data_IF_666183723857
#
_entry.id   IF_666183723857
#
_cell.length_a   1.000
_cell.length_b   1.000
_cell.length_c   1.000
_cell.angle_alpha   90.00
_cell.angle_beta   90.00
_cell.angle_gamma   90.00
#
_symmetry.space_group_name_H-M   'P 1'
#
loop_
_entity.id
_entity.type
_entity.pdbx_description
1 polymer ?
#
# COMPACT_ATOMS: atom_id res chain seq x y z
N UNK A 1 6.92 24.16 -24.10
CA UNK A 1 7.66 24.02 -22.79
C UNK A 1 7.41 22.85 -21.76
N UNK A 2 6.21 23.51 -21.09
CA UNK A 2 5.53 22.96 -20.16
C UNK A 2 5.73 21.40 -19.89
N UNK A 3 5.22 20.32 -21.34
CA UNK A 3 4.85 18.94 -20.97
C UNK A 3 6.52 18.41 -20.79
N UNK A 4 7.11 19.23 -21.43
CA UNK A 4 8.63 18.60 -21.43
C UNK A 4 9.33 19.00 -19.91
N UNK A 5 9.37 20.14 -19.29
CA UNK A 5 9.80 20.01 -18.12
C UNK A 5 8.97 19.24 -16.91
N UNK A 6 7.66 18.95 -17.16
CA UNK A 6 6.88 18.04 -16.34
C UNK A 6 7.48 16.27 -16.43
N UNK A 7 7.44 16.10 -17.55
CA UNK A 7 8.45 14.80 -17.90
C UNK A 7 10.01 14.27 -17.20
N UNK A 8 10.83 15.74 -17.69
CA UNK A 8 11.64 15.73 -16.87
C UNK A 8 11.90 15.81 -15.71
N UNK A 9 11.27 16.88 -14.48
CA UNK A 9 11.32 16.40 -13.28
C UNK A 9 10.27 15.34 -12.52
N UNK A 10 9.45 14.45 -13.17
CA UNK A 10 9.10 13.20 -12.99
C UNK A 10 10.02 12.11 -13.16
N UNK A 11 10.74 11.96 -14.13
CA UNK A 11 11.78 10.83 -14.62
C UNK A 11 12.87 11.08 -13.04
N UNK A 12 13.31 12.41 -12.94
CA UNK A 12 14.05 13.08 -11.94
C UNK A 12 13.46 12.49 -10.75
N UNK A 13 12.29 12.73 -10.49
CA UNK A 13 11.63 12.30 -8.86
C UNK A 13 12.14 10.60 -8.61
N UNK A 14 11.63 10.23 -9.93
CA UNK A 14 11.80 8.73 -9.92
C UNK A 14 13.23 8.40 -9.61
N UNK A 15 14.02 8.62 -10.41
CA UNK A 15 15.42 8.23 -10.03
C UNK A 15 16.12 8.49 -8.94
N UNK A 16 15.93 9.33 -8.15
CA UNK A 16 16.31 10.09 -7.04
C UNK A 16 15.49 8.91 -5.80
N UNK A 17 13.92 9.32 -5.82
CA UNK A 17 13.40 8.24 -4.88
C UNK A 17 14.02 6.75 -4.88
N UNK A 18 14.57 6.33 -6.12
CA UNK A 18 15.08 4.93 -6.39
C UNK A 18 16.86 5.05 -5.50
N UNK A 19 16.88 5.97 -5.28
CA UNK A 19 18.19 6.31 -4.99
C UNK A 19 17.87 6.49 -3.09
N UNK A 20 16.91 6.23 -2.12
CA UNK A 20 16.51 6.27 -1.55
C UNK A 20 16.37 7.97 -1.02
N UNK A 21 15.96 8.86 -1.98
CA UNK A 21 16.01 10.46 -1.02
C UNK A 21 14.53 10.24 -0.85
N UNK A 22 14.20 10.70 0.02
CA UNK A 22 12.81 11.04 0.51
C UNK A 22 11.74 11.18 -0.34
N UNK A 23 10.66 10.66 -0.73
CA UNK A 23 9.44 11.28 -2.00
C UNK A 23 9.01 12.55 -1.12
N UNK A 24 8.86 12.77 0.05
CA UNK A 24 8.22 13.99 1.17
C UNK A 24 8.75 15.07 0.74
N UNK A 25 10.30 15.00 0.66
CA UNK A 25 11.47 16.15 0.18
C UNK A 25 10.99 16.49 -1.29
N UNK A 26 11.56 15.44 -2.25
CA UNK A 26 11.49 15.48 -3.58
C UNK A 26 10.29 16.20 -4.40
N UNK A 27 8.99 15.59 -4.01
CA UNK A 27 7.73 15.98 -4.34
C UNK A 27 7.69 17.68 -5.06
N UNK A 28 7.81 18.08 -3.67
CA UNK A 28 7.56 19.49 -3.72
C UNK A 28 8.79 20.30 -4.41
N UNK A 29 9.73 20.01 -4.52
CA UNK A 29 10.73 20.63 -5.04
C UNK A 29 11.31 20.10 -6.58
N UNK A 30 10.22 18.91 -7.10
CA UNK A 30 10.71 18.50 -8.21
C UNK A 30 9.03 18.84 -8.90
N UNK A 31 7.85 19.23 -7.76
CA UNK A 31 7.21 20.73 -8.81
C UNK A 31 7.39 21.92 -9.12
N UNK A 32 8.06 22.29 -7.97
CA UNK A 32 9.31 23.62 -8.05
C UNK A 32 10.24 23.69 -9.69
N UNK A 33 10.92 22.34 -9.80
CA UNK A 33 12.10 22.36 -10.99
C UNK A 33 11.04 22.34 -12.24
N UNK A 34 9.98 21.86 -12.04
CA UNK A 34 9.11 22.06 -13.52
C UNK A 34 8.28 23.04 -13.48
N UNK A 35 8.02 23.72 -12.62
CA UNK A 35 7.48 25.32 -12.82
C UNK A 35 9.00 25.83 -13.37
N UNK A 36 9.68 25.90 -12.66
CA UNK A 36 11.01 26.92 -13.31
C UNK A 36 11.63 26.18 -14.88
N UNK A 37 11.26 24.72 -15.28
CA UNK A 37 11.76 24.70 -16.28
C UNK A 37 10.49 24.89 -17.65
N UNK A 38 9.28 25.05 -16.88
CA UNK A 38 7.95 25.84 -17.90
C UNK A 38 8.38 27.11 -18.43
N UNK A 39 9.25 27.57 -17.38
CA UNK A 39 9.41 29.10 -17.94
C UNK A 39 8.44 30.30 -17.25
N UNK A 40 7.94 29.34 -16.32
CA UNK A 40 6.59 30.11 -15.72
C UNK A 40 7.42 30.20 -13.72
N UNK A 41 8.96 30.68 -13.75
CA UNK A 41 9.73 30.61 -12.52
C UNK A 41 8.36 32.31 -11.46
N UNK A 42 8.04 33.13 -12.46
CA UNK A 42 7.87 33.90 -11.52
C UNK A 42 6.82 34.36 -10.77
N UNK A 43 5.69 32.81 -10.98
CA UNK A 43 4.90 32.52 -10.22
C UNK A 43 5.10 31.58 -9.33
N UNK A 44 6.25 30.83 -9.25
CA UNK A 44 6.52 29.70 -8.41
C UNK A 44 6.22 29.85 -6.71
N UNK A 45 6.45 31.37 -6.31
CA UNK A 45 5.64 31.35 -5.19
C UNK A 45 3.84 31.08 -5.02
N UNK A 46 3.49 32.21 -5.57
CA UNK A 46 1.80 31.70 -5.93
C UNK A 46 1.30 30.24 -6.19
N UNK A 47 2.13 29.18 -7.05
CA UNK A 47 1.93 27.71 -7.96
C UNK A 47 2.09 27.48 -6.42
N UNK A 48 3.61 27.00 -5.46
CA UNK A 48 3.66 26.44 -4.63
C UNK A 48 2.69 26.80 -3.01
N UNK A 49 1.81 28.19 -3.21
CA UNK A 49 0.94 28.37 -1.65
C UNK A 49 -0.39 28.59 -2.55
N UNK A 50 -0.59 28.92 -3.10
CA UNK A 50 -2.01 28.40 -3.58
C UNK A 50 -2.56 27.18 -4.36
N UNK A 51 -1.58 26.13 -5.53
CA UNK A 51 -1.89 25.08 -5.75
C UNK A 51 -1.27 24.03 -4.92
N UNK A 52 0.20 24.08 -5.04
CA UNK A 52 0.53 22.98 -4.00
C UNK A 52 0.28 22.76 -2.99
N UNK A 53 0.44 23.64 -1.71
CA UNK A 53 0.29 23.65 -0.38
C UNK A 53 -1.68 23.62 -0.31
N UNK A 54 -2.47 23.89 -1.06
CA UNK A 54 -4.12 24.24 -1.03
C UNK A 54 -4.04 22.38 -1.34
N UNK A 55 -3.63 21.74 -2.74
CA UNK A 55 -3.81 20.42 -2.74
C UNK A 55 -3.43 19.65 -1.55
N UNK A 56 -2.61 19.72 -0.81
CA UNK A 56 -1.79 19.38 -0.13
C UNK A 56 -2.50 19.25 1.68
N UNK A 57 -3.37 20.13 1.43
CA UNK A 57 -3.98 21.14 2.30
C UNK A 57 -5.28 20.20 2.79
N UNK A 58 -5.69 20.16 1.50
CA UNK A 58 -7.41 19.29 0.74
C UNK A 58 -6.97 17.69 1.07
N UNK A 59 -5.92 16.88 1.04
CA UNK A 59 -5.67 15.48 1.13
C UNK A 59 -5.43 15.72 2.80
N UNK A 60 -4.46 16.35 3.65
CA UNK A 60 -4.58 16.20 4.81
C UNK A 60 -6.17 16.15 5.25
N UNK A 61 -6.68 17.25 5.16
CA UNK A 61 -8.43 17.15 5.56
C UNK A 61 -9.14 16.39 5.49
N UNK A 62 -9.22 15.58 3.82
CA UNK A 62 -9.95 14.53 3.48
C UNK A 62 -9.50 13.50 4.42
N UNK A 63 -8.19 12.99 4.40
CA UNK A 63 -7.69 11.42 4.47
C UNK A 63 -6.71 11.13 5.60
N UNK A 64 -6.11 12.20 6.01
CA UNK A 64 -5.64 11.96 7.59
C UNK A 64 -6.14 11.67 8.93
N UNK A 65 -7.65 11.57 9.18
CA UNK A 65 -8.14 10.80 9.96
C UNK A 65 -8.41 9.22 9.78
N UNK A 66 -8.54 8.90 8.23
CA UNK A 66 -8.73 7.79 8.07
C UNK A 66 -7.76 7.18 7.87
N UNK A 67 -6.21 7.63 7.58
CA UNK A 67 -4.86 6.80 7.93
C UNK A 67 -4.12 6.93 9.16
N UNK A 68 -4.67 7.59 10.19
CA UNK A 68 -4.26 7.67 11.33
C UNK A 68 -4.90 6.92 12.47
N UNK A 69 -6.05 7.17 12.08
CA UNK A 69 -7.30 5.35 12.86
C UNK A 69 -6.89 4.20 11.89
N UNK A 70 -6.28 4.03 10.85
CA UNK A 70 -5.89 2.78 9.99
C UNK A 70 -4.27 2.76 10.31
N UNK A 71 -3.63 3.37 10.75
CA UNK A 71 -2.61 3.30 11.21
C UNK A 71 -2.05 2.87 12.98
N UNK A 72 -3.27 3.42 13.65
CA UNK A 72 -3.48 3.02 14.73
C UNK A 72 -3.75 1.72 14.97
N UNK A 73 -5.25 1.82 14.35
CA UNK A 73 -5.61 -0.28 14.30
C UNK A 73 -4.81 -0.95 14.13
N UNK A 74 -3.94 -0.45 13.12
CA UNK A 74 -2.90 -1.91 12.40
C UNK A 74 -1.88 -1.59 13.24
N UNK A 75 -0.99 -1.19 14.17
CA UNK A 75 -0.50 -0.97 14.90
C UNK A 75 -0.60 -1.65 16.55
N UNK A 76 -2.06 -1.29 17.08
CA UNK A 76 -2.67 -1.56 18.22
C UNK A 76 -2.60 -3.33 17.72
N UNK A 77 -3.00 -4.03 16.83
CA UNK A 77 -3.31 -5.12 16.15
C UNK A 77 -1.47 -6.18 16.38
N UNK A 78 -0.78 -5.26 16.23
CA UNK A 78 0.67 -5.20 16.28
C UNK A 78 1.00 -5.64 18.15
N UNK A 79 0.65 -4.57 18.61
CA UNK A 79 1.11 -4.63 20.10
C UNK A 79 0.31 -5.44 20.96
N UNK A 80 -0.93 -5.95 20.58
CA UNK A 80 -1.55 -6.72 21.21
C UNK A 80 -1.17 -8.18 20.89
N UNK A 81 -0.26 -8.57 20.12
CA UNK A 81 -0.24 -9.79 20.09
C UNK A 81 -1.52 -10.22 19.01
N UNK A 82 -2.24 -9.86 18.73
CA UNK A 82 -3.88 -10.19 18.03
C UNK A 82 -3.25 -11.29 16.16
N UNK A 83 -2.50 -10.40 15.78
CA UNK A 83 -2.09 -10.60 14.64
C UNK A 83 -1.27 -12.26 14.37
N UNK A 84 -0.54 -12.31 15.56
CA UNK A 84 0.63 -13.21 15.47
C UNK A 84 -0.99 -14.51 16.01
N UNK A 85 -1.59 -14.37 16.85
CA UNK A 85 -2.66 -15.31 17.35
C UNK A 85 -3.78 -15.74 16.03
N UNK A 86 -4.12 -14.90 15.15
CA UNK A 86 -5.20 -14.89 13.65
C UNK A 86 -3.97 -16.00 12.69
N UNK A 87 -2.36 -15.52 12.52
CA UNK A 87 -1.65 -16.33 11.95
C UNK A 87 -1.77 -17.76 12.66
N UNK A 88 -1.18 -17.80 13.80
CA UNK A 88 -1.00 -19.07 14.17
C UNK A 88 -2.52 -19.79 14.14
N UNK A 89 -3.68 -19.40 14.37
CA UNK A 89 -5.30 -19.88 13.82
C UNK A 89 -5.12 -20.64 12.48
N UNK A 90 -4.75 -19.73 11.79
CA UNK A 90 -4.90 -20.27 10.13
C UNK A 90 -4.04 -21.21 9.92
N UNK A 91 -2.64 -21.13 10.22
CA UNK A 91 -1.47 -22.11 10.12
C UNK A 91 -1.99 -23.12 10.60
N UNK A 92 -2.40 -23.87 12.15
CA UNK A 92 -2.95 -24.67 12.86
C UNK A 92 -4.09 -25.15 11.97
N UNK A 93 -5.19 -24.56 11.43
CA UNK A 93 -6.50 -24.99 10.13
C UNK A 93 -6.06 -25.62 9.42
N UNK A 94 -4.70 -24.96 8.55
CA UNK A 94 -4.66 -25.18 6.87
C UNK A 94 -3.19 -25.70 6.73
N UNK A 95 -2.20 -26.37 8.32
CA UNK A 95 -1.36 -27.00 8.16
C UNK A 95 0.09 -26.60 7.32
N UNK A 96 1.04 -27.71 7.21
CA UNK A 96 2.14 -27.84 6.26
C UNK A 96 1.52 -28.00 4.72
N UNK A 97 0.42 -29.11 4.19
CA UNK A 97 0.06 -29.39 2.98
C UNK A 97 -0.01 -28.44 2.05
N UNK A 98 -0.26 -27.31 2.03
CA UNK A 98 -0.33 -25.97 1.05
C UNK A 98 0.31 -24.93 2.10
N UNK A 99 1.33 -25.12 1.95
CA UNK A 99 2.03 -24.14 2.85
C UNK A 99 2.31 -22.53 2.49
N UNK A 100 2.69 -22.41 1.04
CA UNK A 100 2.12 -21.40 -0.04
C UNK A 100 0.58 -20.70 -0.10
N UNK A 101 -0.24 -21.23 0.00
CA UNK A 101 -1.75 -20.63 0.09
C UNK A 101 -1.48 -20.78 2.09
N UNK A 102 -1.48 -21.36 2.89
CA UNK A 102 -1.47 -21.49 4.13
C UNK A 102 -0.90 -20.01 4.59
N UNK A 103 -0.09 -19.37 4.13
CA UNK A 103 0.88 -18.03 4.09
C UNK A 103 -0.12 -17.02 3.33
N UNK A 104 -0.50 -17.06 1.91
CA UNK A 104 -0.96 -16.51 1.56
C UNK A 104 -2.29 -15.59 1.86
N UNK A 105 -3.04 -16.49 2.27
CA UNK A 105 -4.25 -16.36 3.47
C UNK A 105 -4.11 -15.91 4.68
N UNK A 106 -3.07 -16.12 5.43
CA UNK A 106 -3.12 -15.71 7.01
C UNK A 106 -2.47 -13.88 6.56
N UNK A 107 -1.86 -13.52 5.55
CA UNK A 107 -1.22 -12.58 4.64
C UNK A 107 -2.56 -11.98 4.68
N UNK A 108 -3.72 -12.14 3.44
CA UNK A 108 -4.77 -11.78 3.39
C UNK A 108 -5.71 -11.29 4.10
N UNK A 109 -5.93 -12.17 5.20
CA UNK A 109 -6.76 -11.73 6.42
C UNK A 109 -6.39 -10.79 6.96
N UNK A 110 -5.24 -10.88 7.87
CA UNK A 110 -4.30 -9.58 8.19
C UNK A 110 -4.43 -8.07 7.50
N UNK A 111 -4.02 -8.39 6.09
CA UNK A 111 -3.61 -7.24 5.41
C UNK A 111 -5.48 -6.15 4.85
N UNK A 112 -6.62 -7.47 5.09
CA UNK A 112 -7.63 -6.75 4.47
C UNK A 112 -8.39 -6.54 5.79
N UNK A 113 -7.82 -7.30 6.78
CA UNK A 113 -8.57 -6.77 8.25
C UNK A 113 -7.82 -5.51 8.67
N UNK A 114 -6.98 -4.86 7.69
CA UNK A 114 -6.56 -3.39 8.18
C UNK A 114 -5.11 -3.43 8.68
N UNK A 115 -4.39 -4.88 9.19
CA UNK A 115 -3.06 -4.28 9.86
C UNK A 115 -1.75 -3.88 8.30
N UNK A 116 -0.95 -2.93 8.79
CA UNK A 116 -0.07 -2.47 8.05
C UNK A 116 0.51 -3.82 7.05
N UNK A 117 1.24 -3.61 5.83
CA UNK A 117 1.68 -4.46 5.20
C UNK A 117 3.03 -4.93 5.62
N UNK A 118 3.76 -3.96 6.18
CA UNK A 118 5.30 -3.98 7.02
C UNK A 118 5.05 -4.53 8.42
N UNK A 119 3.93 -4.77 9.36
CA UNK A 119 3.49 -5.61 10.39
C UNK A 119 3.21 -6.71 9.91
N UNK A 120 2.17 -7.35 8.99
CA UNK A 120 2.40 -8.61 8.20
C UNK A 120 3.27 -8.95 7.88
N UNK A 121 4.37 -8.32 7.10
CA UNK A 121 5.47 -9.13 6.68
C UNK A 121 6.64 -9.58 7.52
N UNK A 122 6.44 -8.71 9.04
CA UNK A 122 7.34 -8.98 10.10
C UNK A 122 6.46 -9.90 11.05
N UNK A 123 5.67 -10.28 11.27
CA UNK A 123 4.72 -10.88 12.21
C UNK A 123 4.22 -12.46 11.41
N UNK A 124 4.59 -12.26 9.94
CA UNK A 124 4.14 -13.47 9.42
C UNK A 124 5.52 -14.69 9.31
N UNK A 125 6.45 -13.51 8.75
CA UNK A 125 8.09 -14.44 8.24
C UNK A 125 8.83 -14.78 9.24
N UNK A 126 8.43 -15.36 10.76
CA UNK A 126 9.06 -15.72 11.65
C UNK A 126 8.04 -17.62 11.35
N UNK A 127 6.69 -16.94 11.65
CA UNK A 127 5.79 -18.24 11.28
C UNK A 127 6.27 -19.08 9.88
N UNK A 128 6.51 -18.70 8.60
CA UNK A 128 6.82 -19.00 7.63
C UNK A 128 7.76 -19.91 7.17
N UNK A 129 8.77 -19.41 7.88
CA UNK A 129 10.30 -19.71 7.28
C UNK A 129 9.87 -21.08 8.74
N UNK A 130 9.06 -21.40 9.66
CA UNK A 130 9.53 -22.59 9.94
C UNK A 130 8.70 -23.73 9.12
N UNK A 131 7.05 -23.16 8.81
CA UNK A 131 6.02 -24.16 8.26
C UNK A 131 7.01 -24.24 6.60
N UNK A 132 7.86 -23.28 6.08
CA UNK A 132 8.37 -24.07 4.24
C UNK A 132 9.98 -24.95 5.15
N UNK A 133 10.05 -24.63 6.43
CA UNK A 133 11.01 -25.74 6.58
C UNK A 133 10.41 -27.28 6.71
N UNK A 134 9.45 -26.87 7.65
CA UNK A 134 8.32 -28.24 7.75
C UNK A 134 8.15 -28.96 6.86
N UNK A 135 7.68 -28.27 5.55
CA UNK A 135 7.21 -28.34 4.33
C UNK A 135 8.32 -29.09 3.47
N UNK A 136 9.27 -28.87 3.63
CA UNK A 136 10.42 -29.14 2.58
C UNK A 136 10.31 -27.80 1.63
N UNK A 137 10.03 -27.20 1.61
CA UNK A 137 9.58 -26.07 0.59
C UNK A 137 10.64 -24.63 0.35
N UNK A 138 11.06 -24.67 -0.28
CA UNK A 138 12.24 -23.23 -0.55
C UNK A 138 11.79 -22.08 -0.04
N UNK A 139 12.67 -21.77 0.78
CA UNK A 139 12.71 -19.96 1.77
C UNK A 139 12.21 -18.85 1.18
N UNK A 140 13.06 -19.49 -0.34
CA UNK A 140 13.01 -18.11 -1.59
C UNK A 140 11.91 -18.06 -1.68
N UNK A 141 10.71 -18.67 -1.46
CA UNK A 141 9.34 -18.16 -1.77
C UNK A 141 8.70 -17.55 -0.76
N UNK A 142 9.17 -17.55 0.67
CA UNK A 142 8.46 -16.68 1.24
C UNK A 142 7.65 -15.09 1.01
N UNK A 143 8.50 -14.41 0.38
CA UNK A 143 8.34 -13.00 0.19
C UNK A 143 7.31 -12.90 -1.04
N UNK A 144 7.63 -13.97 -1.57
CA UNK A 144 6.29 -13.87 -2.72
C UNK A 144 5.33 -14.34 -2.57
N UNK A 145 5.36 -15.59 -1.46
CA UNK A 145 3.92 -15.64 -0.58
C UNK A 145 3.15 -14.43 0.62
N UNK A 146 4.15 -14.05 0.70
CA UNK A 146 3.76 -12.68 1.93
C UNK A 146 3.12 -11.50 0.99
N UNK A 147 3.83 -11.21 -0.64
CA UNK A 147 3.91 -10.11 -1.11
C UNK A 147 2.47 -10.50 -2.21
N UNK A 148 1.88 -12.08 -2.54
CA UNK A 148 0.66 -11.94 -2.89
C UNK A 148 -0.54 -11.78 -2.34
N UNK A 149 -0.42 -12.61 -0.68
CA UNK A 149 -1.33 -12.33 0.28
C UNK A 149 -1.69 -10.73 0.78
N UNK A 150 -0.93 -10.42 0.95
CA UNK A 150 -0.55 -8.42 1.19
C UNK A 150 -0.52 -7.52 0.39
N UNK A 151 0.22 -7.46 -0.96
CA UNK A 151 0.09 -6.69 -1.75
C UNK A 151 -0.53 -6.74 -3.27
N UNK A 152 -1.69 -7.72 -3.18
CA UNK A 152 -2.05 -7.84 -4.76
C UNK A 152 -3.89 -7.73 -4.03
N UNK A 153 -4.63 -8.38 -4.00
CA UNK A 153 -6.18 -8.84 -4.15
C UNK A 153 -6.47 -8.25 -3.13
N UNK A 154 -5.93 -8.20 -1.80
CA UNK A 154 -5.84 -7.53 -0.37
C UNK A 154 -5.90 -6.12 -0.47
N UNK A 155 -5.09 -5.82 -0.99
CA UNK A 155 -4.34 -4.50 -1.24
C UNK A 155 -5.71 -3.24 -2.20
N UNK A 156 -6.05 -4.26 -3.13
CA UNK A 156 -6.73 -3.52 -4.11
C UNK A 156 -7.89 -3.68 -4.54
N UNK A 157 -7.96 -5.37 -5.36
CA UNK A 157 -9.52 -5.48 -5.82
C UNK A 157 -10.85 -6.05 -4.84
N UNK A 158 -10.42 -5.95 -3.12
CA UNK A 158 -11.30 -6.93 -2.99
C UNK A 158 -12.33 -5.56 -1.92
N UNK A 159 -13.55 -5.78 -1.89
CA UNK A 159 -14.57 -4.69 -1.85
C UNK A 159 -14.56 -4.31 -0.26
N UNK A 160 -14.49 -3.22 -0.20
CA UNK A 160 -14.03 -2.51 1.37
C UNK A 160 -13.10 -2.37 1.95
N UNK A 161 -11.51 -2.91 1.03
CA UNK A 161 -10.01 -2.87 1.56
C UNK A 161 -9.76 -1.53 1.91
N UNK A 162 -9.45 -0.91 3.25
CA UNK A 162 -8.55 -0.01 3.38
C UNK A 162 -6.97 0.18 3.22
N UNK A 163 -7.12 0.37 1.34
CA UNK A 163 -5.86 1.15 0.99
C UNK A 163 -6.30 2.48 0.48
N UNK A 164 -4.73 2.61 0.20
CA UNK A 164 -4.84 4.85 0.35
C UNK A 164 -5.23 4.59 -1.29
N UNK A 165 -4.78 3.60 -2.19
CA UNK A 165 -4.85 3.34 -3.68
C UNK A 165 -6.08 3.23 -4.26
N UNK A 166 -7.49 3.27 -3.07
CA UNK A 166 -8.44 2.68 -3.13
C UNK A 166 -9.24 3.96 -2.57
N UNK A 167 -9.24 4.63 -1.43
CA UNK A 167 -9.79 5.64 -0.99
C UNK A 167 -8.89 7.19 -1.32
N UNK A 168 -8.23 7.30 -2.20
CA UNK A 168 -7.69 8.39 -3.09
C UNK A 168 -8.87 8.49 -4.67
N UNK A 169 -8.78 7.97 -4.92
CA UNK A 169 -10.25 7.66 -6.39
C UNK A 169 -11.65 7.94 -5.87
N UNK A 170 -11.92 7.22 -4.67
CA UNK A 170 -13.56 7.47 -4.32
C UNK A 170 -14.30 8.68 -5.05
N UNK A 171 -13.43 9.55 -4.35
CA UNK A 171 -14.42 10.64 -4.57
C UNK A 171 -14.69 11.58 -5.56
N UNK A 172 -13.10 11.02 -6.62
CA UNK A 172 -13.25 11.54 -7.86
C UNK A 172 -14.15 10.90 -8.90
N UNK A 173 -14.61 9.74 -8.49
CA UNK A 173 -15.68 8.88 -9.28
C UNK A 173 -17.09 8.49 -8.73
N UNK A 174 -17.16 9.29 -7.36
CA UNK A 174 -18.30 9.59 -6.68
C UNK A 174 -19.24 8.04 -6.30
N UNK A 175 -17.75 7.11 -6.13
CA UNK A 175 -18.44 5.81 -5.84
C UNK A 175 -18.28 5.94 -3.70
N UNK A 176 -17.50 3.95 -3.49
CA UNK A 176 -17.84 4.18 -2.08
C UNK A 176 -16.99 2.63 -2.18
N UNK A 177 -16.27 2.35 -0.68
CA UNK A 177 -15.01 1.31 -0.66
C UNK A 177 -15.67 0.15 -1.09
N UNK A 178 -17.06 -0.11 -1.37
CA UNK A 178 -17.83 -1.33 -1.90
C UNK A 178 -18.67 -1.38 -2.91
N UNK A 179 -18.04 -0.41 -4.04
CA UNK A 179 -18.45 0.01 -5.43
C UNK A 179 -17.91 -1.15 -6.15
N UNK A 180 -19.36 -2.09 -6.90
CA UNK A 180 -18.91 -2.85 -8.05
C UNK A 180 -18.31 -4.45 -7.31
N UNK A 181 -19.42 -4.46 -6.30
CA UNK A 181 -18.18 -5.25 -5.35
C UNK A 181 -18.16 -7.76 -5.99
N UNK A 182 -19.65 -7.49 -6.95
CA UNK A 182 -18.87 -8.34 -8.12
C UNK A 182 -17.49 -8.74 -8.75
N UNK A 183 -16.77 -7.37 -9.85
CA UNK A 183 -16.25 -7.14 -10.38
C UNK A 183 -15.05 -7.31 -9.26
N UNK A 184 -15.17 -6.70 -8.06
CA UNK A 184 -14.08 -7.05 -7.38
C UNK A 184 -13.61 -8.05 -6.87
N UNK A 185 -14.37 -9.15 -6.15
CA UNK A 185 -14.05 -10.19 -6.04
C UNK A 185 -13.97 -11.26 -7.60
N UNK A 186 -14.16 -10.83 -8.41
CA UNK A 186 -13.91 -11.64 -9.88
C UNK A 186 -12.26 -11.03 -9.77
N UNK A 187 -11.90 -9.81 -9.72
CA UNK A 187 -10.31 -9.24 -9.70
C UNK A 187 -9.42 -9.78 -8.84
N UNK A 188 -10.20 -9.98 -7.38
CA UNK A 188 -9.01 -10.53 -6.37
C UNK A 188 -8.73 -12.18 -6.79
N UNK A 189 -10.25 -12.94 -7.52
CA UNK A 189 -9.89 -13.96 -7.48
C UNK A 189 -8.72 -14.68 -8.75
N UNK A 190 -9.26 -13.49 -9.78
CA UNK A 190 -8.01 -13.58 -10.75
C UNK A 190 -6.27 -13.64 -10.04
N UNK A 191 -6.19 -12.71 -9.47
CA UNK A 191 -5.02 -12.12 -8.73
C UNK A 191 -4.60 -12.84 -7.92
N UNK A 192 -5.24 -14.03 -7.16
CA UNK A 192 -5.34 -14.77 -6.09
C UNK A 192 -5.09 -16.32 -6.67
N UNK A 193 -5.11 -16.53 -8.22
CA UNK A 193 -4.32 -17.92 -8.92
C UNK A 193 -5.30 -18.41 -9.30
#
# INVERSE_FOLDING_TARGET
>A
MGMLAIIVSLLLLMLLAYRGISVLLLAPLMAALAVLLSGDGAFLLPIYTDTFMGALGNYVMQFFPLFLLGALFGQLMADSGAAQSISNGIVKRLGTHHVVLTVVMACAVLTYGGVSLFVVAFAIYPISRELFRQANVPKRLIPASIALGSFTFTMTALPGTPAIQNAIPIPYFGTNSFAAPGLGIIAGSIMLG
#
